data_IF_619795861611
#
_entry.id   IF_619795861611
#
_cell.length_a   1.000
_cell.length_b   1.000
_cell.length_c   1.000
_cell.angle_alpha   90.00
_cell.angle_beta   90.00
_cell.angle_gamma   90.00
#
_symmetry.space_group_name_H-M   'P 1'
#
loop_
_entity.id
_entity.type
_entity.pdbx_description
1 polymer ?
#
# COMPACT_ATOMS: atom_id res chain seq x y z
N UNK A 1 36.66 -6.86 -4.56
CA UNK A 1 35.21 -7.21 -5.00
C UNK A 1 34.27 -7.46 -3.74
N UNK A 2 33.34 -6.12 -3.71
CA UNK A 2 32.34 -6.71 -2.39
C UNK A 2 31.92 -8.15 -2.63
N UNK A 3 32.13 -8.54 -1.40
CA UNK A 3 30.89 -10.04 -1.39
C UNK A 3 29.97 -10.10 -0.05
N UNK A 4 28.39 -9.91 -1.05
CA UNK A 4 27.13 -10.30 -0.50
C UNK A 4 27.46 -10.97 0.89
N UNK A 5 26.41 -10.53 2.02
CA UNK A 5 26.22 -11.52 3.06
C UNK A 5 25.43 -12.28 2.83
N UNK A 6 25.42 -13.77 3.01
CA UNK A 6 24.35 -14.99 2.35
C UNK A 6 22.80 -14.22 3.73
N UNK A 7 21.92 -14.30 3.40
CA UNK A 7 20.57 -13.96 3.75
C UNK A 7 20.13 -15.19 4.76
N UNK A 8 19.02 -15.48 5.54
CA UNK A 8 18.86 -15.90 6.62
C UNK A 8 18.25 -17.30 6.21
N UNK A 9 17.94 -18.06 6.93
CA UNK A 9 17.03 -19.32 6.22
C UNK A 9 15.60 -18.61 6.46
N UNK A 10 15.49 -17.92 6.92
CA UNK A 10 13.65 -17.00 7.27
C UNK A 10 13.67 -16.15 5.94
N UNK A 11 14.71 -15.41 6.00
CA UNK A 11 14.17 -15.02 4.13
C UNK A 11 14.70 -15.30 3.21
N UNK A 12 15.62 -16.36 2.77
CA UNK A 12 15.32 -17.52 2.11
C UNK A 12 13.85 -18.06 1.79
N UNK A 13 13.57 -18.46 3.03
CA UNK A 13 12.06 -19.19 2.81
C UNK A 13 10.97 -18.57 2.17
N UNK A 14 10.78 -16.92 2.78
CA UNK A 14 9.67 -16.26 2.49
C UNK A 14 9.74 -16.05 0.77
N UNK A 15 11.50 -15.78 0.44
CA UNK A 15 11.55 -15.20 -1.00
C UNK A 15 11.50 -16.74 -2.20
N UNK A 16 11.59 -17.99 -1.20
CA UNK A 16 11.46 -18.94 -2.44
C UNK A 16 9.58 -18.89 -2.43
N UNK A 17 9.06 -18.61 -1.13
CA UNK A 17 7.51 -18.26 -1.75
C UNK A 17 7.04 -17.45 -2.39
N UNK A 18 7.92 -16.75 -2.48
CA UNK A 18 7.44 -15.25 -3.49
C UNK A 18 7.58 -15.74 -4.74
N UNK A 19 9.14 -16.08 -5.28
CA UNK A 19 8.90 -16.61 -6.40
C UNK A 19 8.07 -17.81 -7.09
N UNK A 20 8.02 -18.45 -5.90
CA UNK A 20 6.99 -19.51 -6.54
C UNK A 20 5.60 -19.38 -6.81
N UNK A 21 5.26 -18.63 -6.39
CA UNK A 21 4.09 -18.40 -5.95
C UNK A 21 3.57 -17.67 -7.31
N UNK A 22 2.52 -18.33 -8.12
CA UNK A 22 1.43 -17.32 -8.99
C UNK A 22 0.69 -16.24 -8.18
N UNK A 23 0.67 -14.97 -8.66
CA UNK A 23 -0.36 -14.39 -8.27
C UNK A 23 -1.65 -14.41 -8.36
N UNK A 24 -2.44 -13.81 -6.95
CA UNK A 24 -4.23 -14.47 -7.59
C UNK A 24 -4.83 -13.14 -7.31
N UNK A 25 -6.33 -13.26 -8.13
CA UNK A 25 -6.86 -11.93 -7.64
C UNK A 25 -7.83 -12.00 -6.34
N UNK A 26 -7.59 -11.41 -5.59
CA UNK A 26 -8.44 -11.13 -3.95
C UNK A 26 -9.57 -9.86 -4.41
N UNK A 27 -11.06 -10.97 -4.17
CA UNK A 27 -12.48 -9.52 -3.79
C UNK A 27 -12.65 -8.87 -2.60
N UNK A 28 -11.60 -9.72 -1.45
CA UNK A 28 -12.22 -9.11 0.20
C UNK A 28 -11.92 -7.28 -0.30
N UNK A 29 -11.40 -6.68 -0.72
CA UNK A 29 -11.30 -5.18 -1.02
C UNK A 29 -12.60 -4.63 -1.93
N UNK A 30 -12.54 -5.45 -2.85
CA UNK A 30 -13.93 -4.94 -3.93
C UNK A 30 -15.29 -5.43 -3.43
N UNK A 31 -15.60 -6.60 -2.53
CA UNK A 31 -16.55 -6.94 -1.51
C UNK A 31 -17.10 -5.39 -0.52
N UNK A 32 -15.86 -4.93 -0.05
CA UNK A 32 -16.10 -3.76 1.30
C UNK A 32 -16.38 -2.15 0.17
N UNK A 33 -15.90 -2.42 -0.80
CA UNK A 33 -16.18 -1.11 -1.86
C UNK A 33 -17.49 -0.94 -2.17
N UNK A 34 -17.93 -2.03 -2.85
CA UNK A 34 -19.29 -2.66 -3.59
C UNK A 34 -20.14 -2.44 -2.57
N UNK A 35 -19.86 -3.21 -1.22
CA UNK A 35 -21.01 -2.96 -0.51
C UNK A 35 -20.93 -1.24 0.48
N UNK A 36 -20.08 -0.70 0.91
CA UNK A 36 -20.40 0.36 1.31
C UNK A 36 -20.95 1.61 -0.05
N UNK A 37 -20.40 1.04 -0.85
CA UNK A 37 -21.38 2.33 -2.16
C UNK A 37 -22.61 2.12 -1.79
N UNK A 38 -23.25 0.81 -2.29
CA UNK A 38 -24.11 0.18 -2.35
C UNK A 38 -25.43 1.12 -0.98
N UNK A 39 -24.87 0.71 -0.23
CA UNK A 39 -25.30 1.22 1.39
C UNK A 39 -25.34 2.72 1.61
N UNK A 40 -24.03 3.47 0.52
CA UNK A 40 -24.36 4.93 1.00
C UNK A 40 -24.46 5.80 -0.30
N UNK A 41 -25.44 5.86 -0.58
CA UNK A 41 -25.66 6.32 -1.97
C UNK A 41 -25.89 7.88 -2.53
N UNK A 42 -25.92 8.26 -1.01
CA UNK A 42 -26.21 9.79 -0.60
C UNK A 42 -24.96 10.71 -0.75
N UNK A 43 -23.70 10.12 -0.08
CA UNK A 43 -22.61 9.82 -0.01
C UNK A 43 -21.78 10.00 -1.14
N UNK A 44 -21.07 12.03 -1.54
CA UNK A 44 -20.03 11.77 -2.29
C UNK A 44 -18.99 12.45 -2.05
N UNK A 45 -18.02 12.66 -2.92
CA UNK A 45 -16.80 13.19 -2.92
C UNK A 45 -15.93 12.87 -1.59
N UNK A 46 -15.41 13.81 -1.19
CA UNK A 46 -14.07 13.37 -0.17
C UNK A 46 -14.40 12.85 1.11
N UNK A 47 -15.56 12.97 1.59
CA UNK A 47 -15.82 12.22 2.43
C UNK A 47 -16.32 10.99 2.27
N UNK A 48 -16.97 10.48 0.88
CA UNK A 48 -17.15 9.24 0.77
C UNK A 48 -15.93 8.58 0.89
N UNK A 49 -15.04 9.20 -0.04
CA UNK A 49 -13.18 8.25 -0.41
C UNK A 49 -12.90 7.87 1.23
N UNK A 50 -13.02 8.81 2.16
CA UNK A 50 -12.44 8.47 3.15
C UNK A 50 -13.89 7.92 4.44
N UNK A 51 -14.98 7.75 4.61
CA UNK A 51 -15.62 7.14 4.95
C UNK A 51 -15.07 5.30 4.64
N UNK A 52 -15.30 5.47 2.90
CA UNK A 52 -14.82 4.29 2.75
C UNK A 52 -13.39 3.48 2.88
N UNK A 53 -12.63 4.30 3.18
CA UNK A 53 -11.29 4.10 3.38
C UNK A 53 -10.96 3.74 4.81
N UNK A 54 -12.13 4.46 5.80
CA UNK A 54 -12.22 4.06 7.38
C UNK A 54 -12.46 2.11 7.13
N UNK A 55 -13.88 2.18 6.23
CA UNK A 55 -14.39 0.57 6.53
C UNK A 55 -13.92 -0.12 5.61
N UNK A 56 -12.95 0.13 4.81
CA UNK A 56 -11.88 -0.86 4.31
C UNK A 56 -10.32 -1.28 5.77
N UNK A 57 -10.15 -0.40 6.41
CA UNK A 57 -9.15 -0.37 7.47
C UNK A 57 -9.83 -1.41 8.59
N UNK A 58 -10.80 -1.08 8.96
CA UNK A 58 -11.89 -1.80 9.69
C UNK A 58 -12.13 -3.31 9.83
N UNK A 59 -12.36 -3.14 8.31
CA UNK A 59 -12.78 -4.53 7.83
C UNK A 59 -12.45 -5.42 6.89
N UNK A 60 -11.21 -4.42 6.40
CA UNK A 60 -10.21 -5.57 5.19
C UNK A 60 -9.78 -6.87 6.34
N UNK A 61 -9.76 -8.16 5.06
CA UNK A 61 -8.74 -9.48 5.61
C UNK A 61 -7.41 -9.12 6.26
N UNK A 62 -6.84 -9.13 7.20
CA UNK A 62 -5.43 -9.14 7.72
C UNK A 62 -4.73 -10.81 7.90
N UNK A 63 -3.66 -10.78 7.75
CA UNK A 63 -2.62 -11.88 7.71
C UNK A 63 -1.47 -11.60 8.53
N UNK A 64 -0.92 -12.44 9.18
CA UNK A 64 0.69 -12.75 9.43
C UNK A 64 0.51 -14.04 9.53
N UNK A 65 2.01 -14.09 8.29
CA UNK A 65 2.10 -15.05 7.70
C UNK A 65 3.66 -15.78 8.35
N UNK A 66 3.72 -17.10 7.93
CA UNK A 66 4.64 -17.56 8.76
C UNK A 66 6.30 -17.37 8.76
N UNK A 67 6.96 -17.00 9.78
CA UNK A 67 8.26 -16.28 9.67
C UNK A 67 8.17 -14.09 9.29
N UNK A 68 7.10 -13.89 9.20
CA UNK A 68 7.01 -12.31 9.27
C UNK A 68 7.38 -11.65 10.34
N UNK A 69 7.89 -10.69 10.45
CA UNK A 69 8.13 -10.00 11.96
C UNK A 69 8.28 -8.16 11.06
N UNK A 70 8.16 -7.89 9.49
CA UNK A 70 7.43 -6.75 9.16
C UNK A 70 5.86 -7.55 8.54
N UNK A 71 5.09 -6.69 9.01
CA UNK A 71 3.51 -6.98 8.40
C UNK A 71 2.70 -6.21 8.28
N UNK A 72 1.57 -6.03 6.99
CA UNK A 72 1.05 -5.43 6.67
C UNK A 72 0.39 -6.30 5.07
N UNK A 73 -0.60 -6.15 5.13
CA UNK A 73 -0.99 -6.73 3.31
C UNK A 73 -2.24 -5.94 2.72
N UNK A 74 -2.07 -5.80 1.62
CA UNK A 74 -2.99 -5.45 0.69
C UNK A 74 -4.29 -6.02 0.48
N UNK A 75 -4.30 -7.51 -0.07
CA UNK A 75 -5.17 -8.66 -0.02
C UNK A 75 -5.44 -9.33 1.47
N UNK A 76 -6.11 -10.25 1.30
CA UNK A 76 -6.41 -11.11 1.90
C UNK A 76 -5.72 -12.00 1.74
N UNK A 77 -4.95 -12.43 0.35
CA UNK A 77 -3.94 -13.93 0.26
C UNK A 77 -2.62 -13.41 -0.38
N UNK A 78 -1.61 -14.13 -0.04
CA UNK A 78 -0.39 -13.80 -0.25
C UNK A 78 0.27 -13.96 -1.50
N UNK A 79 0.67 -12.28 -1.99
CA UNK A 79 1.02 -12.44 -3.34
C UNK A 79 -0.47 -11.89 -4.42
N UNK A 80 -1.58 -11.39 -3.32
CA UNK A 80 -2.88 -11.59 -4.42
C UNK A 80 -2.87 -9.84 -4.84
N UNK A 81 -3.21 -9.68 -5.52
CA UNK A 81 -3.65 -8.45 -6.24
C UNK A 81 -4.94 -8.11 -5.54
N UNK A 82 -5.39 -6.50 -5.44
CA UNK A 82 -6.18 -6.15 -4.75
C UNK A 82 -7.42 -5.54 -5.94
N UNK A 83 -8.14 -5.36 -5.76
CA UNK A 83 -9.19 -4.75 -7.40
C UNK A 83 -9.56 -3.20 -6.45
N UNK A 84 -10.07 -2.64 -7.56
CA UNK A 84 -10.31 -0.68 -7.32
C UNK A 84 -11.59 -0.53 -8.27
N UNK A 85 -12.45 -1.02 -8.04
CA UNK A 85 -13.61 -1.17 -8.81
C UNK A 85 -14.55 0.46 -8.99
N UNK A 86 -13.95 1.17 -7.66
CA UNK A 86 -14.72 2.61 -7.86
C UNK A 86 -13.70 3.42 -8.88
N UNK A 87 -12.42 3.02 -9.90
CA UNK A 87 -11.22 3.64 -10.26
C UNK A 87 -12.23 3.31 -11.33
N UNK A 88 -11.96 1.89 -12.38
CA UNK A 88 -12.46 1.24 -13.68
C UNK A 88 -12.85 -0.19 -13.45
N UNK A 89 -13.81 -0.56 -14.24
CA UNK A 89 -14.00 -2.01 -13.94
C UNK A 89 -13.97 -2.64 -15.69
N UNK A 90 -14.20 -1.75 -16.45
CA UNK A 90 -14.80 -2.28 -18.05
C UNK A 90 -13.69 -3.73 -18.52
N UNK A 91 -12.63 -3.19 -18.32
CA UNK A 91 -11.22 -4.15 -19.09
C UNK A 91 -11.09 -5.40 -18.51
N UNK A 92 -11.53 -5.71 -16.86
CA UNK A 92 -11.29 -6.55 -15.77
C UNK A 92 -12.84 -7.28 -16.24
N UNK A 93 -14.06 -6.88 -16.56
CA UNK A 93 -15.23 -7.64 -16.95
C UNK A 93 -14.85 -8.39 -18.57
N UNK A 94 -14.47 -7.50 -19.13
CA UNK A 94 -13.88 -8.30 -20.87
C UNK A 94 -13.20 -9.51 -20.55
N UNK A 95 -12.22 -8.97 -19.66
CA UNK A 95 -11.04 -10.24 -19.35
C UNK A 95 -11.62 -11.07 -18.50
N UNK A 96 -12.47 -11.00 -17.54
CA UNK A 96 -13.21 -12.14 -17.38
C UNK A 96 -14.31 -13.10 -18.08
N UNK A 97 -15.16 -12.50 -18.55
CA UNK A 97 -16.06 -12.96 -19.42
C UNK A 97 -15.82 -14.14 -20.16
N UNK A 98 -14.16 -13.80 -21.03
CA UNK A 98 -13.90 -14.55 -22.04
C UNK A 98 -12.42 -15.24 -21.08
N UNK A 99 -12.16 -15.54 -20.33
CA UNK A 99 -11.07 -15.87 -19.17
C UNK A 99 -9.81 -15.69 -20.14
N UNK A 100 -9.77 -14.38 -20.45
CA UNK A 100 -8.63 -14.32 -20.53
C UNK A 100 -6.72 -14.03 -19.82
N UNK A 101 -7.80 -13.33 -18.45
CA UNK A 101 -6.96 -13.48 -17.42
C UNK A 101 -6.14 -14.48 -16.81
N UNK A 102 -6.26 -15.21 -16.60
CA UNK A 102 -5.78 -16.95 -16.44
C UNK A 102 -4.95 -17.60 -17.38
N UNK A 103 -4.98 -16.95 -18.73
CA UNK A 103 -3.95 -17.60 -19.53
C UNK A 103 -3.63 -16.41 -20.90
N UNK A 104 -3.49 -15.35 -19.76
CA UNK A 104 -2.49 -14.37 -20.31
C UNK A 104 -0.73 -14.73 -20.58
N UNK A 105 0.39 -14.03 -21.55
CA UNK A 105 1.25 -14.52 -21.78
C UNK A 105 1.85 -14.05 -20.95
N UNK A 106 1.76 -12.78 -20.06
CA UNK A 106 2.52 -11.87 -19.40
C UNK A 106 1.53 -11.70 -18.45
N UNK A 107 2.03 -11.92 -16.73
CA UNK A 107 1.12 -11.49 -15.54
C UNK A 107 -0.03 -12.20 -15.67
N UNK A 108 -0.28 -12.89 -16.03
CA UNK A 108 -1.53 -14.06 -16.30
C UNK A 108 -1.55 -14.34 -14.22
N UNK A 109 -3.64 -14.22 -13.69
CA UNK A 109 -3.83 -14.18 -12.68
C UNK A 109 -4.72 -15.79 -12.33
N UNK A 110 -4.80 -15.85 -10.71
CA UNK A 110 -5.29 -16.68 -11.15
C UNK A 110 -6.66 -16.14 -10.07
N UNK A 111 -7.76 -16.53 -10.67
CA UNK A 111 -9.43 -16.03 -9.85
C UNK A 111 -10.16 -17.65 -9.93
N UNK A 112 -10.62 -17.08 -8.53
CA UNK A 112 -12.43 -18.58 -8.53
C UNK A 112 -12.90 -18.26 -9.06
N UNK A 113 -13.98 -19.15 -9.56
CA UNK A 113 -15.37 -19.03 -10.07
C UNK A 113 -15.95 -18.16 -9.17
N UNK A 114 -16.21 -18.34 -8.03
CA UNK A 114 -16.86 -17.98 -6.95
C UNK A 114 -16.67 -16.18 -7.12
N UNK A 115 -14.99 -15.83 -7.07
CA UNK A 115 -14.82 -14.11 -6.96
C UNK A 115 -15.57 -13.65 -8.56
N UNK A 116 -15.40 -14.59 -9.59
CA UNK A 116 -15.65 -14.05 -10.88
C UNK A 116 -17.16 -13.82 -10.94
N UNK A 117 -18.05 -14.63 -10.51
CA UNK A 117 -19.36 -14.36 -10.30
C UNK A 117 -19.28 -13.60 -9.73
N UNK A 118 -19.32 -13.35 -8.65
CA UNK A 118 -19.30 -12.14 -7.93
C UNK A 118 -19.11 -10.71 -8.25
N UNK A 119 -18.20 -10.55 -9.44
CA UNK A 119 -17.45 -9.39 -10.05
C UNK A 119 -18.25 -8.61 -11.26
N UNK A 120 -18.26 -10.09 -12.10
CA UNK A 120 -19.81 -10.24 -13.30
C UNK A 120 -21.21 -9.67 -12.66
N UNK A 121 -21.81 -10.13 -11.46
CA UNK A 121 -22.71 -9.74 -11.05
C UNK A 121 -23.45 -8.17 -10.82
N UNK A 122 -22.17 -7.73 -10.08
CA UNK A 122 -21.89 -6.38 -9.92
C UNK A 122 -21.45 -5.23 -10.60
N UNK A 123 -20.90 -5.86 -11.89
CA UNK A 123 -20.09 -5.33 -12.37
C UNK A 123 -20.97 -4.11 -13.29
N UNK A 124 -22.16 -4.32 -13.74
CA UNK A 124 -23.16 -3.31 -14.08
C UNK A 124 -23.86 -2.30 -13.33
N UNK A 125 -23.57 -2.19 -11.87
CA UNK A 125 -23.30 -0.92 -11.29
C UNK A 125 -21.91 -0.29 -10.96
N UNK A 126 -20.81 -0.86 -11.26
CA UNK A 126 -19.93 0.18 -11.43
C UNK A 126 -19.20 0.51 -12.21
N UNK A 127 -19.65 -0.19 -13.52
CA UNK A 127 -20.29 0.67 -14.94
C UNK A 127 -20.68 1.93 -15.01
N UNK A 128 -21.86 2.40 -14.17
CA UNK A 128 -21.95 3.39 -13.86
C UNK A 128 -21.42 3.87 -12.94
N UNK A 129 -20.85 3.67 -11.75
CA UNK A 129 -20.25 4.41 -10.52
C UNK A 129 -19.14 4.68 -10.30
N UNK A 130 -17.72 3.94 -11.22
CA UNK A 130 -16.58 4.39 -11.39
C UNK A 130 -16.11 5.78 -11.56
N UNK A 131 -15.09 5.85 -11.51
CA UNK A 131 -14.65 7.30 -12.20
C UNK A 131 -14.55 7.41 -13.40
N UNK A 132 -14.13 6.34 -14.04
CA UNK A 132 -13.63 5.95 -15.57
C UNK A 132 -15.21 6.40 -16.15
N UNK A 133 -16.25 5.40 -15.89
CA UNK A 133 -18.22 5.76 -16.29
C UNK A 133 -18.27 7.47 -16.15
N UNK A 134 -17.89 8.00 -15.06
CA UNK A 134 -18.16 9.38 -14.95
C UNK A 134 -17.54 10.45 -15.38
N UNK A 135 -16.03 10.12 -15.82
CA UNK A 135 -15.55 10.87 -16.71
C UNK A 135 -16.07 10.69 -17.76
N UNK A 136 -16.15 9.79 -18.94
CA UNK A 136 -16.57 9.60 -19.76
C UNK A 136 -17.36 10.35 -21.05
N UNK A 137 -18.49 11.39 -20.28
CA UNK A 137 -19.04 12.21 -20.53
C UNK A 137 -18.72 13.50 -20.74
N UNK A 138 -17.29 13.93 -20.13
CA UNK A 138 -16.80 15.25 -20.15
C UNK A 138 -15.52 15.07 -20.97
N UNK A 139 -15.44 14.15 -22.22
CA UNK A 139 -14.61 13.57 -22.67
C UNK A 139 -14.98 14.54 -24.17
N UNK A 140 -14.30 15.46 -24.99
CA UNK A 140 -15.03 16.40 -26.20
C UNK A 140 -14.84 15.78 -27.04
N UNK A 141 -16.28 15.63 -28.02
CA UNK A 141 -16.50 14.85 -28.79
C UNK A 141 -15.51 14.40 -29.88
N UNK A 142 -15.14 15.81 -30.64
CA UNK A 142 -13.80 15.92 -31.54
C UNK A 142 -12.30 14.99 -30.71
N UNK A 143 -12.13 14.39 -29.83
CA UNK A 143 -11.17 13.60 -29.94
C UNK A 143 -11.41 12.25 -29.47
N UNK A 144 -12.32 12.08 -29.78
CA UNK A 144 -13.04 10.26 -30.19
C UNK A 144 -12.55 9.86 -31.66
N UNK A 145 -12.15 10.28 -32.59
CA UNK A 145 -11.31 10.50 -34.04
C UNK A 145 -9.88 10.58 -33.89
N UNK A 146 -9.15 10.62 -33.03
CA UNK A 146 -7.84 10.58 -32.80
C UNK A 146 -7.32 10.18 -31.94
N UNK A 147 -7.90 9.11 -30.97
CA UNK A 147 -7.96 7.83 -30.33
C UNK A 147 -7.81 6.77 -30.83
N UNK A 148 -6.74 5.76 -30.19
CA UNK A 148 -6.45 4.13 -31.15
C UNK A 148 -5.53 4.66 -32.22
N UNK A 149 -5.05 5.83 -32.56
CA UNK A 149 -4.60 5.89 -34.28
C UNK A 149 -2.88 5.28 -33.92
N UNK A 150 -2.50 4.83 -32.73
CA UNK A 150 -1.09 4.31 -32.45
C UNK A 150 0.00 5.59 -31.80
N UNK A 151 -0.79 6.62 -32.04
CA UNK A 151 -0.17 7.60 -31.20
C UNK A 151 -0.88 7.76 -29.79
N UNK A 152 -1.76 8.13 -29.58
CA UNK A 152 -2.97 8.13 -28.46
C UNK A 152 -3.31 6.72 -28.87
N UNK A 153 -2.79 6.03 -28.16
CA UNK A 153 -2.97 4.76 -27.44
C UNK A 153 -4.35 4.48 -26.48
N UNK A 154 -4.97 5.64 -25.92
CA UNK A 154 -6.60 5.61 -25.08
C UNK A 154 -7.67 5.21 -25.80
N UNK A 155 -8.87 4.62 -25.70
CA UNK A 155 -9.71 4.19 -25.65
C UNK A 155 -10.80 5.05 -25.70
N UNK A 156 -11.91 4.63 -26.42
CA UNK A 156 -13.23 5.41 -26.12
C UNK A 156 -14.12 5.39 -25.29
N UNK A 157 -13.88 4.11 -24.51
CA UNK A 157 -14.35 4.14 -23.07
C UNK A 157 -12.75 3.84 -21.88
N UNK A 158 -13.30 3.56 -20.83
CA UNK A 158 -12.15 3.52 -20.01
C UNK A 158 -11.19 4.35 -19.75
N UNK A 159 -11.55 5.73 -19.70
CA UNK A 159 -10.64 6.96 -19.68
C UNK A 159 -9.94 7.28 -17.76
N UNK A 160 -9.45 7.76 -17.07
CA UNK A 160 -8.73 7.68 -15.84
C UNK A 160 -8.86 6.36 -15.14
N UNK A 161 -8.77 5.33 -16.09
CA UNK A 161 -8.45 4.06 -15.32
C UNK A 161 -7.76 3.43 -14.20
N UNK A 162 -6.95 4.47 -13.71
CA UNK A 162 -5.61 4.70 -12.85
C UNK A 162 -6.13 5.49 -12.04
N UNK A 163 -5.86 5.90 -10.62
CA UNK A 163 -5.70 7.16 -10.30
C UNK A 163 -4.50 7.44 -10.10
N UNK A 164 -4.38 8.71 -9.97
CA UNK A 164 -3.19 9.34 -10.03
C UNK A 164 -2.02 8.78 -8.88
N UNK A 165 -0.91 8.82 -9.19
CA UNK A 165 0.20 8.15 -8.40
C UNK A 165 1.32 8.83 -8.61
N UNK A 166 2.64 8.34 -8.59
CA UNK A 166 3.98 9.37 -8.98
C UNK A 166 4.29 10.02 -8.08
N UNK A 167 4.12 10.00 -6.46
CA UNK A 167 4.84 10.70 -5.80
C UNK A 167 5.27 9.82 -3.91
N UNK A 168 5.92 10.64 -3.88
CA UNK A 168 6.52 10.38 -2.30
C UNK A 168 5.87 10.59 -1.31
N UNK A 169 5.22 10.17 -0.64
CA UNK A 169 4.52 10.76 0.73
C UNK A 169 6.05 11.37 1.72
N UNK A 170 5.13 12.27 2.41
CA UNK A 170 5.76 12.48 3.86
C UNK A 170 6.15 11.46 4.73
N UNK A 171 6.86 10.44 4.84
CA UNK A 171 6.71 9.22 5.98
C UNK A 171 7.65 9.45 6.68
N UNK A 172 8.77 10.89 6.50
CA UNK A 172 8.74 11.31 7.68
C UNK A 172 8.39 11.65 8.49
N UNK A 173 7.21 12.84 8.45
CA UNK A 173 5.82 13.13 9.06
C UNK A 173 5.27 11.77 9.94
N UNK A 174 5.16 10.84 9.20
CA UNK A 174 4.55 9.71 9.77
C UNK A 174 5.00 8.82 10.68
N UNK A 175 6.51 8.39 10.62
CA UNK A 175 7.05 8.00 11.83
C UNK A 175 7.70 8.87 12.47
N UNK A 176 7.96 9.93 12.16
CA UNK A 176 8.61 11.24 13.69
C UNK A 176 7.40 11.77 14.18
N UNK A 177 6.02 12.06 13.98
CA UNK A 177 5.24 12.60 14.57
C UNK A 177 3.93 11.39 14.92
N UNK A 178 3.66 10.70 14.20
CA UNK A 178 2.37 9.76 14.12
C UNK A 178 1.02 10.51 13.80
N UNK A 179 0.32 9.26 13.45
CA UNK A 179 -1.43 10.27 12.82
C UNK A 179 -2.16 10.87 13.98
N UNK A 180 -2.02 10.55 15.15
CA UNK A 180 -2.83 11.11 16.03
C UNK A 180 -2.41 12.67 16.40
N UNK A 181 -1.07 13.18 15.85
CA UNK A 181 -0.87 14.59 15.69
C UNK A 181 -1.61 15.00 15.01
N UNK A 182 -1.50 14.77 13.09
CA UNK A 182 -1.91 14.90 12.27
C UNK A 182 -3.70 14.70 12.65
N UNK A 183 -4.05 14.31 12.97
CA UNK A 183 -5.61 13.92 13.40
C UNK A 183 -6.07 15.10 13.75
N UNK A 184 -4.86 15.39 15.36
CA UNK A 184 -5.54 16.34 16.61
C UNK A 184 -5.08 18.02 15.52
N UNK A 185 -4.41 17.86 14.59
CA UNK A 185 -4.23 19.29 13.41
C UNK A 185 -4.98 19.49 12.66
N UNK A 186 -5.83 18.59 12.02
CA UNK A 186 -7.07 18.45 11.32
C UNK A 186 -8.06 18.82 11.92
N UNK A 187 -8.37 18.50 13.79
CA UNK A 187 -9.43 18.45 14.15
C UNK A 187 -9.92 19.72 14.89
N UNK A 188 -8.70 20.74 15.06
CA UNK A 188 -8.08 22.10 15.51
C UNK A 188 -8.55 22.82 14.60
N UNK A 189 -8.19 22.90 13.31
CA UNK A 189 -8.81 23.57 11.97
C UNK A 189 -10.53 23.21 11.29
N UNK A 190 -10.79 22.10 11.37
CA UNK A 190 -12.14 22.01 12.06
C UNK A 190 -13.20 23.60 12.77
N UNK A 191 -12.54 23.54 13.87
CA UNK A 191 -13.12 24.05 15.22
C UNK A 191 -12.91 25.43 14.69
N UNK A 192 -11.64 25.88 14.44
CA UNK A 192 -11.70 26.89 13.95
C UNK A 192 -12.24 27.63 12.79
N UNK A 193 -12.54 27.07 11.87
CA UNK A 193 -13.47 26.79 10.70
C UNK A 193 -15.23 27.07 11.08
N UNK A 194 -15.39 26.30 12.23
CA UNK A 194 -16.99 26.37 12.94
C UNK A 194 -16.83 27.54 13.75
N UNK A 195 -15.94 27.89 14.26
CA UNK A 195 -16.08 29.36 14.92
C UNK A 195 -15.86 30.22 14.51
N UNK A 196 -15.08 30.70 13.22
CA UNK A 196 -15.23 31.92 12.20
C UNK A 196 -16.21 32.10 11.18
N UNK A 197 -16.91 30.76 11.05
CA UNK A 197 -18.32 30.37 10.24
C UNK A 197 -17.96 30.29 8.80
N UNK A 198 -18.59 29.24 8.24
CA UNK A 198 -18.35 28.48 6.34
C UNK A 198 -19.05 29.19 5.51
N UNK A 199 -18.43 29.94 4.92
CA UNK A 199 -18.74 30.81 3.53
C UNK A 199 -18.07 30.45 2.45
N UNK A 200 -18.76 30.22 1.54
CA UNK A 200 -18.40 30.44 -0.18
C UNK A 200 -17.72 28.97 -0.22
N UNK A 201 -16.83 29.05 -0.74
CA UNK A 201 -15.35 27.86 -0.87
C UNK A 201 -14.82 27.44 0.44
N UNK A 202 -15.10 27.75 1.47
CA UNK A 202 -14.55 27.27 2.68
C UNK A 202 -14.98 26.08 3.06
N UNK A 203 -16.27 25.80 2.72
CA UNK A 203 -16.99 24.32 2.87
C UNK A 203 -15.70 23.12 2.54
N UNK A 204 -15.45 23.42 1.74
CA UNK A 204 -14.22 22.15 0.59
C UNK A 204 -13.30 21.94 1.53
N UNK A 205 -12.81 22.94 2.21
CA UNK A 205 -11.55 23.09 3.31
C UNK A 205 -12.37 23.03 4.33
N UNK A 206 -12.80 22.62 5.09
CA UNK A 206 -13.94 22.14 5.96
C UNK A 206 -14.06 20.63 5.81
N UNK A 207 -14.24 20.36 5.31
CA UNK A 207 -14.65 18.90 4.49
C UNK A 207 -13.39 18.02 4.52
N UNK A 208 -12.58 18.68 3.81
CA UNK A 208 -10.87 17.99 3.74
C UNK A 208 -10.31 17.88 4.96
N UNK A 209 -10.89 19.13 6.08
CA UNK A 209 -9.96 18.44 7.64
C UNK A 209 -11.11 17.01 8.08
N UNK A 210 -12.25 17.33 8.19
CA UNK A 210 -13.05 16.46 8.46
C UNK A 210 -12.73 14.93 7.49
N UNK A 211 -12.38 14.49 6.43
CA UNK A 211 -11.50 13.59 5.88
C UNK A 211 -10.65 12.85 6.14
N UNK A 212 -9.38 14.01 6.63
CA UNK A 212 -8.14 14.00 6.79
C UNK A 212 -8.21 13.49 8.49
N UNK A 213 -8.91 13.86 9.35
CA UNK A 213 -9.12 13.10 10.81
C UNK A 213 -9.95 11.98 10.70
N UNK A 214 -11.40 11.56 9.73
CA UNK A 214 -11.50 10.00 9.43
C UNK A 214 -10.50 8.92 8.96
N UNK A 215 -9.47 9.34 7.73
CA UNK A 215 -8.45 8.68 7.42
C UNK A 215 -7.43 8.42 8.52
N UNK A 216 -6.95 9.29 9.49
CA UNK A 216 -5.60 8.81 10.60
C UNK A 216 -6.61 7.82 11.49
N UNK A 217 -7.93 7.65 11.77
CA UNK A 217 -8.67 7.10 12.10
C UNK A 217 -8.35 5.61 11.58
N UNK A 218 -8.68 5.61 10.41
CA UNK A 218 -8.63 4.11 9.36
C UNK A 218 -7.19 3.41 10.05
N UNK A 219 -6.33 4.52 9.50
CA UNK A 219 -4.64 4.31 9.54
C UNK A 219 -4.59 3.29 11.03
N UNK A 220 -4.66 4.30 12.01
CA UNK A 220 -4.64 3.83 13.33
C UNK A 220 -5.31 2.58 13.91
N UNK A 221 -6.78 2.16 13.16
CA UNK A 221 -6.95 1.08 13.38
C UNK A 221 -6.88 -0.13 13.12
N UNK A 222 -6.30 0.26 11.67
CA UNK A 222 -5.76 -1.55 10.83
C UNK A 222 -4.70 -1.60 11.39
N UNK A 223 -3.67 -0.95 12.22
CA UNK A 223 -2.79 -1.26 12.47
C UNK A 223 -3.20 -1.78 13.88
N UNK A 224 -3.92 -1.37 15.09
CA UNK A 224 -4.22 -1.87 16.25
C UNK A 224 -5.04 -3.44 16.12
N UNK A 225 -5.59 -3.75 14.82
CA UNK A 225 -6.03 -4.27 14.58
C UNK A 225 -4.71 -5.91 13.86
N UNK A 226 -3.47 -5.06 13.50
CA UNK A 226 -2.65 -6.43 13.19
C UNK A 226 -2.18 -6.57 14.44
N UNK A 227 -2.47 -5.81 15.18
CA UNK A 227 -1.41 -5.59 16.93
C UNK A 227 -2.56 -6.75 17.47
N UNK A 228 -3.65 -6.90 18.14
CA UNK A 228 -4.52 -7.90 18.62
C UNK A 228 -4.18 -9.50 17.45
N UNK A 229 -3.92 -9.35 16.40
CA UNK A 229 -3.61 -10.67 15.40
C UNK A 229 -2.27 -11.03 16.06
N UNK A 230 -1.69 -9.98 15.88
CA UNK A 230 -0.06 -10.59 16.79
C UNK A 230 -0.32 -11.12 18.11
N UNK A 231 -0.80 -10.47 19.12
CA UNK A 231 -1.41 -10.95 20.81
C UNK A 231 -1.81 -12.48 20.63
N UNK A 232 -3.02 -12.73 19.70
CA UNK A 232 -4.09 -13.80 19.49
C UNK A 232 -2.81 -15.19 19.11
N UNK A 233 -1.72 -14.49 18.29
CA UNK A 233 -1.06 -15.90 17.50
C UNK A 233 -0.27 -15.67 18.37
N UNK A 234 0.55 -15.06 19.42
CA UNK A 234 1.57 -15.30 20.38
C UNK A 234 1.43 -16.33 21.60
N UNK A 235 -0.44 -16.53 22.07
CA UNK A 235 -1.15 -16.46 22.56
C UNK A 235 -0.90 -18.29 22.24
N UNK A 236 -1.12 -18.36 20.97
CA UNK A 236 -1.28 -20.11 20.56
C UNK A 236 0.37 -20.39 20.25
N UNK A 237 1.31 -19.63 20.12
CA UNK A 237 2.70 -20.08 19.99
C UNK A 237 3.17 -20.53 20.64
N UNK A 238 3.92 -21.78 20.00
CA UNK A 238 4.71 -22.71 21.00
C UNK A 238 6.43 -22.99 21.24
N UNK A 239 6.55 -22.13 20.09
CA UNK A 239 8.01 -22.48 20.13
C UNK A 239 8.28 -20.62 20.99
N UNK A 240 9.57 -20.64 21.90
CA UNK A 240 9.28 -19.57 22.63
C UNK A 240 10.38 -18.21 21.82
N UNK A 241 11.03 -18.17 21.12
CA UNK A 241 11.15 -17.20 19.84
C UNK A 241 10.35 -16.93 18.95
N UNK A 242 9.37 -17.57 18.54
CA UNK A 242 8.81 -16.97 17.53
C UNK A 242 7.34 -16.41 18.48
N UNK A 243 7.26 -16.52 19.85
CA UNK A 243 6.28 -16.13 20.23
C UNK A 243 6.98 -14.78 20.85
N UNK A 244 8.25 -14.49 21.30
CA UNK A 244 8.37 -13.52 21.69
C UNK A 244 8.90 -12.32 20.93
N UNK A 245 8.74 -12.89 19.07
CA UNK A 245 9.11 -11.58 18.30
C UNK A 245 7.43 -11.63 18.24
N UNK A 246 6.66 -12.28 18.47
CA UNK A 246 4.81 -11.98 18.08
C UNK A 246 4.41 -10.91 19.03
N UNK A 247 4.74 -11.36 20.50
CA UNK A 247 4.83 -10.33 21.77
C UNK A 247 5.47 -8.98 21.37
N UNK A 248 6.59 -9.02 20.37
CA UNK A 248 7.37 -7.59 20.24
C UNK A 248 7.01 -6.85 19.37
N UNK A 249 6.40 -7.55 18.40
CA UNK A 249 5.38 -6.84 16.69
C UNK A 249 3.80 -6.72 17.32
N UNK A 250 3.30 -7.13 18.55
CA UNK A 250 2.32 -6.46 18.93
C UNK A 250 2.72 -5.36 19.61
N UNK A 251 3.64 -5.53 20.45
CA UNK A 251 3.81 -4.36 21.30
C UNK A 251 4.16 -2.62 19.76
N UNK A 252 5.03 -3.04 19.13
CA UNK A 252 5.16 -1.97 18.04
C UNK A 252 3.99 -1.25 17.23
N UNK A 253 3.06 -2.66 17.06
CA UNK A 253 1.76 -2.24 16.01
C UNK A 253 0.91 -2.07 17.08
N UNK A 254 0.40 -1.99 18.39
CA UNK A 254 -0.26 -1.14 19.21
C UNK A 254 0.51 0.61 19.53
N UNK A 255 1.71 0.99 18.97
CA UNK A 255 2.38 1.79 19.41
C UNK A 255 2.14 2.86 18.03
N UNK A 256 2.92 2.35 17.06
CA UNK A 256 2.99 2.63 15.37
C UNK A 256 2.11 3.26 15.08
N UNK A 257 1.95 4.28 13.68
CA UNK A 257 1.05 4.86 13.26
C UNK A 257 0.34 5.88 14.12
N UNK A 258 -0.05 5.71 15.63
CA UNK A 258 -0.49 6.51 16.73
C UNK A 258 0.19 7.63 16.96
N UNK A 259 1.48 6.97 17.33
CA UNK A 259 2.70 7.94 18.26
C UNK A 259 3.96 7.99 17.28
N UNK A 260 4.89 8.82 17.51
CA UNK A 260 6.06 8.81 17.17
C UNK A 260 6.97 7.46 17.37
N UNK A 261 7.51 7.00 16.10
CA UNK A 261 8.46 6.04 16.33
C UNK A 261 9.36 5.86 17.55
N UNK A 262 9.64 4.89 17.68
CA UNK A 262 10.83 4.63 19.13
C UNK A 262 12.31 4.11 18.99
N UNK A 263 12.20 3.26 17.95
CA UNK A 263 13.17 2.32 17.57
C UNK A 263 13.18 2.27 16.05
N UNK A 264 14.47 1.45 15.38
CA UNK A 264 14.10 1.16 14.10
C UNK A 264 13.06 0.43 14.02
N UNK A 265 13.05 -1.18 14.90
CA UNK A 265 11.66 -1.79 13.97
C UNK A 265 10.49 -1.30 13.67
N UNK A 266 9.84 -0.20 14.90
CA UNK A 266 8.85 0.38 14.80
C UNK A 266 9.10 1.50 13.55
N UNK A 267 9.90 2.19 13.07
CA UNK A 267 10.25 3.09 11.73
C UNK A 267 9.94 2.43 10.77
N UNK A 268 10.73 0.91 10.75
CA UNK A 268 10.67 0.01 9.24
C UNK A 268 8.97 -0.35 9.17
N UNK A 269 8.12 -0.73 10.30
CA UNK A 269 6.83 -0.85 10.40
C UNK A 269 5.92 -0.13 10.03
N UNK A 270 5.85 1.20 10.80
CA UNK A 270 5.06 2.56 10.52
C UNK A 270 5.53 2.67 9.27
N UNK A 271 6.60 2.65 8.66
CA UNK A 271 6.92 3.27 6.92
C UNK A 271 5.90 2.12 5.82
N UNK A 272 5.67 0.74 6.12
CA UNK A 272 5.09 0.22 5.11
C UNK A 272 3.94 -0.25 6.02
N UNK A 273 3.29 0.16 6.93
CA UNK A 273 1.81 0.41 7.29
C UNK A 273 1.56 1.11 6.57
N UNK A 274 2.00 2.23 6.52
CA UNK A 274 1.40 4.07 5.86
C UNK A 274 1.84 3.31 4.17
N UNK A 275 2.59 2.31 4.23
CA UNK A 275 2.39 2.22 2.30
C UNK A 275 1.12 1.69 2.40
N UNK A 276 1.24 0.30 3.23
CA UNK A 276 0.18 -0.75 2.65
C UNK A 276 -1.83 0.54 2.84
N UNK A 277 -1.61 1.14 3.33
CA UNK A 277 -2.70 2.06 4.02
C UNK A 277 -3.03 3.12 2.29
N UNK A 278 -2.14 3.60 1.66
CA UNK A 278 -1.70 4.11 0.43
C UNK A 278 -2.23 3.22 -0.54
N UNK A 279 -2.01 2.02 -0.80
CA UNK A 279 -2.52 1.24 -2.01
C UNK A 279 -3.61 0.71 -0.92
N UNK A 280 -3.95 0.77 0.03
CA UNK A 280 -5.80 0.12 0.00
C UNK A 280 -6.44 1.22 -0.14
N UNK A 281 -6.29 2.67 -0.48
CA UNK A 281 -7.10 4.22 -0.75
C UNK A 281 -7.08 3.77 -2.10
N UNK A 282 -6.26 3.44 -3.05
CA UNK A 282 -6.39 3.36 -4.35
C UNK A 282 -5.22 2.77 -5.59
N UNK A 283 -5.85 2.54 -6.26
CA UNK A 283 -5.14 1.57 -7.13
C UNK A 283 -3.76 2.68 -7.74
N UNK A 284 -2.86 3.04 -7.13
CA UNK A 284 -1.79 4.27 -7.82
C UNK A 284 -0.66 3.21 -8.19
N UNK A 285 -0.39 3.69 -9.14
CA UNK A 285 1.34 3.36 -9.27
C UNK A 285 2.64 4.28 -9.14
N UNK A 286 3.32 3.91 -8.84
CA UNK A 286 4.63 4.66 -8.51
C UNK A 286 4.60 5.84 -7.11
N UNK A 287 3.32 4.84 -6.05
CA UNK A 287 3.81 5.33 -4.96
C UNK A 287 4.87 5.26 -4.11
N UNK A 288 5.92 6.06 -4.48
CA UNK A 288 7.75 5.74 -4.30
C UNK A 288 8.03 6.17 -2.51
N UNK A 289 8.67 5.32 -2.00
CA UNK A 289 9.40 5.26 -0.78
C UNK A 289 10.12 6.46 -0.72
N UNK A 290 11.01 6.82 -1.50
CA UNK A 290 12.03 8.01 -1.83
C UNK A 290 13.22 7.76 -0.79
N UNK A 291 13.90 9.04 0.04
CA UNK A 291 15.04 8.67 0.69
C UNK A 291 14.85 7.34 1.82
N UNK A 292 14.48 6.14 1.87
CA UNK A 292 14.70 5.33 3.36
C UNK A 292 15.31 5.45 3.81
N UNK A 293 16.85 5.16 3.71
CA UNK A 293 17.69 5.31 4.46
C UNK A 293 18.21 6.44 5.13
N UNK A 294 17.99 7.40 4.72
CA UNK A 294 17.44 9.02 5.48
C UNK A 294 16.34 8.73 6.65
N UNK A 295 15.42 8.75 6.20
CA UNK A 295 14.00 7.86 7.11
C UNK A 295 14.34 7.57 8.34
N UNK A 296 15.39 6.34 8.15
CA UNK A 296 15.26 4.99 9.19
C UNK A 296 17.28 5.57 9.80
N UNK A 297 18.10 6.09 8.82
CA UNK A 297 19.53 6.50 9.36
C UNK A 297 19.81 6.66 11.02
N UNK A 298 18.93 7.79 11.71
CA UNK A 298 19.12 7.68 12.80
C UNK A 298 18.84 6.90 14.04
N UNK A 299 17.65 6.42 14.08
CA UNK A 299 16.92 4.71 14.46
C UNK A 299 17.90 3.83 14.39
N UNK A 300 18.69 3.58 13.10
CA UNK A 300 19.48 2.48 13.42
C UNK A 300 20.77 2.65 14.38
N UNK A 301 21.39 3.77 14.19
CA UNK A 301 22.36 4.10 15.10
C UNK A 301 21.73 4.42 16.47
N UNK A 302 21.12 5.26 16.68
CA UNK A 302 20.29 5.08 18.05
C UNK A 302 19.91 3.37 18.74
N UNK A 303 19.49 2.83 18.10
CA UNK A 303 19.22 1.01 18.48
C UNK A 303 20.60 0.53 18.84
N UNK A 304 21.17 0.81 17.68
CA UNK A 304 22.80 0.17 17.84
C UNK A 304 23.63 0.29 19.25
N UNK A 305 23.66 1.70 19.42
CA UNK A 305 24.35 2.17 20.49
C UNK A 305 23.54 2.01 21.71
N UNK A 306 22.54 1.55 21.90
CA UNK A 306 21.66 1.20 22.91
C UNK A 306 21.92 -0.08 23.74
N UNK A 307 22.30 -0.81 22.41
CA UNK A 307 22.24 -2.55 22.33
C UNK A 307 21.10 -2.89 22.09
N UNK A 308 19.66 -2.13 21.39
CA UNK A 308 18.44 -2.92 20.79
C UNK A 308 19.07 -3.54 19.76
N UNK A 309 19.83 -3.37 18.89
CA UNK A 309 19.63 -4.35 18.00
C UNK A 309 20.76 -4.67 17.57
N UNK A 310 21.34 -5.75 16.77
CA UNK A 310 22.54 -6.37 16.28
C UNK A 310 23.02 -5.82 14.82
N UNK A 311 23.75 -5.61 14.30
CA UNK A 311 23.73 -5.48 13.05
C UNK A 311 23.08 -6.45 11.33
N UNK A 312 23.49 -7.95 12.28
CA UNK A 312 22.90 -8.75 11.51
C UNK A 312 21.32 -9.22 11.70
N UNK A 313 20.63 -8.51 13.02
CA UNK A 313 18.93 -8.66 12.64
C UNK A 313 18.48 -7.27 11.90
N UNK A 314 19.41 -6.10 12.16
CA UNK A 314 18.69 -4.46 11.74
C UNK A 314 18.65 -5.38 9.94
N UNK A 315 19.85 -5.87 9.57
CA UNK A 315 19.59 -6.11 7.97
C UNK A 315 19.10 -7.27 7.51
N UNK A 316 17.92 -8.30 8.50
CA UNK A 316 17.59 -8.44 8.10
C UNK A 316 16.32 -8.29 8.00
N UNK A 317 16.02 -7.49 9.07
CA UNK A 317 15.06 -6.32 8.67
C UNK A 317 14.67 -6.00 7.42
N UNK A 318 15.67 -5.25 6.88
CA UNK A 318 15.29 -4.80 5.94
C UNK A 318 15.53 -5.32 4.12
N UNK A 319 16.11 -6.79 4.53
CA UNK A 319 15.55 -8.05 4.10
C UNK A 319 14.12 -7.61 3.78
N UNK A 320 13.51 -8.37 4.75
CA UNK A 320 11.81 -8.75 5.22
C UNK A 320 11.25 -7.40 4.60
N UNK A 321 11.52 -6.42 4.71
CA UNK A 321 10.67 -5.06 4.28
C UNK A 321 10.73 -5.18 2.86
N UNK A 322 11.89 -5.68 2.03
CA UNK A 322 12.30 -5.70 0.83
C UNK A 322 11.37 -6.57 0.00
N UNK A 323 11.00 -7.68 0.94
CA UNK A 323 10.17 -8.45 0.59
C UNK A 323 8.61 -8.67 0.73
N UNK A 324 8.31 -7.75 1.86
CA UNK A 324 6.98 -6.79 1.88
C UNK A 324 6.52 -6.53 0.99
N UNK A 325 7.82 -4.86 0.66
CA UNK A 325 7.37 -4.43 -1.11
C UNK A 325 7.07 -5.27 -2.04
N UNK A 326 7.87 -6.35 -2.28
CA UNK A 326 7.94 -6.87 -3.77
C UNK A 326 6.93 -7.80 -3.39
N UNK A 327 5.98 -8.04 -3.03
CA UNK A 327 4.76 -8.78 -2.33
C UNK A 327 3.51 -8.31 -3.28
N UNK A 328 3.58 -6.96 -2.62
CA UNK A 328 2.62 -5.56 -3.45
C UNK A 328 2.48 -5.93 -4.48
N UNK A 329 1.41 -6.00 -5.14
CA UNK A 329 0.18 -6.31 -6.47
C UNK A 329 -0.51 -5.89 -7.32
N UNK A 330 -0.33 -4.97 -8.50
CA UNK A 330 -0.76 -3.97 -9.00
C UNK A 330 -1.62 -5.02 -10.04
N UNK A 331 -2.74 -4.87 -10.18
CA UNK A 331 -3.57 -5.58 -11.63
C UNK A 331 -3.86 -4.12 -12.61
N UNK A 332 -3.47 -4.70 -13.98
CA UNK A 332 -3.76 -3.66 -15.04
C UNK A 332 -4.32 -4.57 -15.98
N UNK A 333 -5.05 -4.18 -16.92
CA UNK A 333 -5.23 -4.13 -18.17
C UNK A 333 -4.13 -4.81 -19.07
N UNK A 334 -4.50 -6.14 -20.12
CA UNK A 334 -4.02 -6.64 -20.66
C UNK A 334 -2.66 -5.11 -21.40
N UNK A 335 -3.38 -4.80 -22.28
CA UNK A 335 -2.92 -3.75 -22.83
C UNK A 335 -1.69 -2.56 -21.93
N UNK A 336 -2.21 -2.40 -21.01
CA UNK A 336 -1.03 -1.45 -19.83
C UNK A 336 0.19 -2.03 -19.09
N UNK A 337 -0.19 -3.27 -18.98
CA UNK A 337 0.91 -4.61 -18.95
C UNK A 337 1.98 -4.94 -19.99
N UNK A 338 1.35 -4.64 -21.10
CA UNK A 338 2.56 -5.00 -22.10
C UNK A 338 3.14 -4.10 -22.00
N UNK A 339 3.22 -2.28 -21.48
CA UNK A 339 3.76 -1.78 -21.25
C UNK A 339 4.77 -1.49 -20.05
N UNK A 340 4.70 -2.14 -19.09
CA UNK A 340 4.52 -2.25 -17.62
C UNK A 340 4.96 -3.84 -17.29
N UNK A 341 5.48 -4.90 -17.53
CA UNK A 341 5.03 -6.62 -17.32
C UNK A 341 6.02 -6.78 -15.75
N UNK A 342 5.48 -7.96 -15.34
CA UNK A 342 6.38 -8.50 -14.01
C UNK A 342 5.24 -7.86 -12.81
N UNK A 343 4.57 -8.34 -12.90
CA UNK A 343 3.66 -7.44 -11.39
C UNK A 343 4.30 -6.23 -10.97
N UNK A 344 5.03 -5.66 -11.65
CA UNK A 344 5.37 -4.22 -10.86
C UNK A 344 4.06 -3.29 -10.19
N UNK A 345 4.29 -2.49 -9.19
CA UNK A 345 3.38 -1.71 -8.65
C UNK A 345 4.10 0.03 -8.40
N UNK A 346 5.50 -0.23 -8.88
CA UNK A 346 6.51 0.84 -9.50
C UNK A 346 6.98 1.93 -8.32
N UNK A 347 7.47 1.06 -7.02
CA UNK A 347 7.18 1.59 -5.76
C UNK A 347 9.14 1.63 -5.64
N UNK A 348 9.61 3.23 -6.15
CA UNK A 348 10.88 2.88 -6.11
C UNK A 348 11.57 3.70 -4.39
N UNK A 349 12.63 3.44 -4.54
CA UNK A 349 13.52 3.75 -3.39
C UNK A 349 14.91 4.66 -3.85
N UNK A 350 15.11 5.52 -3.07
CA UNK A 350 16.24 6.49 -3.77
C UNK A 350 17.23 6.52 -2.07
N UNK A 351 18.75 6.08 -2.58
CA UNK A 351 19.36 5.64 -1.84
C UNK A 351 20.71 6.47 -1.90
N UNK A 352 21.59 7.34 -0.51
CA UNK A 352 22.63 8.16 -0.62
C UNK A 352 22.46 9.79 -1.20
N UNK A 353 23.10 10.08 -1.70
CA UNK A 353 22.83 11.71 -2.04
C UNK A 353 23.33 12.36 -1.09
N UNK A 354 23.08 13.24 -1.07
CA UNK A 354 23.71 14.98 -0.23
C UNK A 354 22.65 15.06 0.41
N UNK A 355 22.79 15.39 1.93
CA UNK A 355 22.21 16.42 3.02
C UNK A 355 22.05 17.74 2.59
N UNK A 356 21.31 18.47 3.23
CA UNK A 356 20.79 19.85 2.95
C UNK A 356 21.87 21.16 2.90
N UNK A 357 23.20 20.27 3.88
CA UNK A 357 23.66 21.27 3.99
C UNK A 357 25.24 21.20 2.92
N UNK A 358 24.86 20.24 1.76
CA UNK A 358 25.68 19.49 0.71
C UNK A 358 26.66 18.60 0.96
N UNK A 359 26.68 17.87 2.44
CA UNK A 359 27.57 16.72 2.85
C UNK A 359 27.11 15.89 2.54
N UNK A 360 27.87 14.64 2.47
CA UNK A 360 27.67 13.12 1.94
C UNK A 360 26.20 12.47 2.28
N UNK A 361 24.92 11.81 2.04
CA UNK A 361 24.03 11.29 2.87
C UNK A 361 24.32 10.02 3.20
N UNK A 362 25.39 9.19 2.90
CA UNK A 362 25.26 8.05 2.74
C UNK A 362 25.35 7.50 4.61
N UNK A 363 25.01 6.59 4.83
CA UNK A 363 24.31 5.87 6.49
C UNK A 363 24.88 4.42 5.95
N UNK A 364 25.03 3.74 7.28
CA UNK A 364 24.60 2.87 7.56
C UNK A 364 23.34 1.55 6.83
N UNK A 365 22.47 2.63 6.60
CA UNK A 365 20.84 1.25 6.19
C UNK A 365 21.17 1.99 4.53
N UNK A 366 21.94 2.75 4.03
CA UNK A 366 22.14 2.97 2.59
C UNK A 366 22.93 1.56 2.57
N UNK A 367 24.03 1.23 2.72
CA UNK A 367 24.85 0.16 2.69
C UNK A 367 24.19 -1.29 2.58
N UNK A 368 22.62 -1.44 3.66
CA UNK A 368 21.86 -2.68 4.32
C UNK A 368 20.94 -2.31 3.51
N UNK A 369 20.52 -1.44 2.57
CA UNK A 369 19.46 -1.45 1.61
C UNK A 369 20.24 -1.95 -0.08
N UNK A 370 21.46 -1.58 -0.29
CA UNK A 370 22.13 -1.92 -1.15
C UNK A 370 22.55 -3.36 -1.23
N UNK A 371 22.68 -4.30 0.34
CA UNK A 371 23.32 -5.37 0.59
C UNK A 371 22.28 -6.38 -0.23
N UNK A 372 20.93 -5.95 0.56
CA UNK A 372 19.36 -6.65 0.29
C UNK A 372 19.17 -6.40 -1.63
N UNK A 373 19.22 -5.12 -2.00
CA UNK A 373 19.29 -5.35 -3.14
C UNK A 373 19.90 -6.33 -4.03
N UNK A 374 21.49 -6.45 -4.05
CA UNK A 374 21.65 -7.40 -4.47
C UNK A 374 21.96 -8.68 -4.01
N UNK A 375 21.34 -9.23 -2.82
CA UNK A 375 21.30 -10.75 -2.46
C UNK A 375 20.09 -11.23 -2.48
N UNK A 376 18.78 -10.37 -2.69
CA UNK A 376 17.84 -10.66 -2.68
C UNK A 376 16.99 -11.25 -4.60
N UNK A 377 17.90 -10.64 -5.41
CA UNK A 377 17.26 -11.15 -6.50
C UNK A 377 16.45 -10.77 -6.94
N UNK A 378 15.00 -10.13 -6.65
CA UNK A 378 14.01 -9.56 -6.93
C UNK A 378 13.86 -8.96 -7.93
N UNK A 379 12.68 -8.82 -8.67
CA UNK A 379 12.70 -8.32 -10.13
C UNK A 379 11.63 -6.44 -9.64
N UNK A 380 11.04 -6.28 -8.59
CA UNK A 380 10.48 -5.63 -7.87
C UNK A 380 10.62 -5.64 -6.55
N UNK A 381 10.79 -4.66 -5.96
CA UNK A 381 10.89 -2.93 -6.26
C UNK A 381 12.01 -2.95 -6.83
N UNK A 382 11.83 -1.91 -7.87
CA UNK A 382 12.89 -1.23 -9.08
C UNK A 382 13.60 -0.42 -8.06
N UNK A 383 14.92 -1.11 -8.03
CA UNK A 383 16.42 0.13 -6.91
C UNK A 383 16.74 0.89 -7.91
#
# INVERSE_FOLDING_TARGET
MYKLKPITERVQKIRDRYRNTQPEICTSRYRLVTEFYLQNPDLTGILKRAKNFKHLCENIAIRIDEGEVIVGAQSAKFRACALYPENSIEWLLEELESGFISTRDIDPYIISEEDKEYILKTGDFWRKECMSAKMTPYIPPGYLDHIGNGVIMLRDKGWAQAPVGHFCTNYDKAIRKGFAAIKAEAEAKVAELEEKGIYGDSINRYNFYRAVSIVCDGMIILTKRYARLAEELAAKETDPVRKKELEAMADTLNWVMEKPCRTFHDALQALFMYQTCLCLDANMHGISFGRVDQYLGDFYEADLAAGRITPEYAQELVDLFYLKVAEMNKPWSYGATLANPGYTSGQLMTLGGVKPDGTDATNAVTYMMLQSSGRLLLHDPPQ
#
